data_IF_812431799888
#
_entry.id   IF_812431799888
#
_cell.length_a   1.000
_cell.length_b   1.000
_cell.length_c   1.000
_cell.angle_alpha   90.00
_cell.angle_beta   90.00
_cell.angle_gamma   90.00
#
_symmetry.space_group_name_H-M   'P 1'
#
loop_
_entity.id
_entity.type
_entity.pdbx_description
1 polymer ?
#
# COMPACT_ATOMS: atom_id res chain seq x y z
N UNK A 1 -5.31 -17.87 -29.20
CA UNK A 1 -3.53 -17.77 -28.78
C UNK A 1 -3.22 -16.66 -28.10
N UNK A 2 -3.65 -16.94 -27.00
CA UNK A 2 -2.82 -15.69 -25.68
C UNK A 2 -3.46 -15.87 -24.30
N UNK A 3 -2.88 -17.17 -24.11
CA UNK A 3 -3.29 -17.59 -21.92
C UNK A 3 -1.72 -18.13 -21.66
N UNK A 4 -1.77 -17.33 -20.18
CA UNK A 4 -0.18 -18.04 -19.55
C UNK A 4 0.64 -16.99 -19.56
N UNK A 5 0.69 -15.77 -18.81
CA UNK A 5 1.98 -15.19 -17.56
C UNK A 5 1.05 -15.13 -16.37
N UNK A 6 0.66 -15.55 -15.46
CA UNK A 6 0.76 -14.94 -14.35
C UNK A 6 0.24 -16.61 -12.94
N UNK A 7 1.18 -16.35 -11.84
CA UNK A 7 1.26 -17.79 -10.53
C UNK A 7 2.03 -18.44 -10.71
N UNK A 8 2.98 -18.32 -10.01
CA UNK A 8 3.38 -19.34 -9.05
C UNK A 8 3.38 -19.36 -7.58
N UNK A 9 3.31 -20.21 -6.91
CA UNK A 9 3.32 -20.83 -5.44
C UNK A 9 1.95 -20.86 -4.37
N UNK A 10 1.76 -22.25 -4.09
CA UNK A 10 2.15 -22.50 -3.10
C UNK A 10 2.80 -23.63 -3.27
N UNK A 11 3.73 -24.15 -2.74
CA UNK A 11 4.75 -25.33 -2.20
C UNK A 11 4.69 -25.28 -0.59
N UNK A 12 3.61 -26.06 -0.43
CA UNK A 12 3.37 -27.16 0.87
C UNK A 12 3.92 -28.23 0.83
N UNK A 13 4.75 -28.69 1.55
CA UNK A 13 5.02 -30.35 1.84
C UNK A 13 3.99 -30.63 2.93
N UNK A 14 3.39 -31.64 2.97
CA UNK A 14 2.66 -32.55 3.75
C UNK A 14 3.98 -33.53 4.56
N UNK A 15 3.90 -33.78 5.61
CA UNK A 15 4.64 -34.62 6.93
C UNK A 15 4.56 -35.91 6.24
N UNK A 16 4.79 -35.91 5.19
CA UNK A 16 4.81 -37.38 4.25
C UNK A 16 5.92 -37.07 3.18
N UNK A 17 5.73 -35.70 2.87
CA UNK A 17 7.28 -35.76 1.56
C UNK A 17 6.27 -36.12 0.13
N UNK A 18 5.31 -35.93 -0.06
CA UNK A 18 4.98 -36.59 -1.21
C UNK A 18 4.90 -34.87 -2.30
N UNK A 19 4.60 -34.86 -3.20
CA UNK A 19 4.95 -33.50 -3.71
C UNK A 19 3.13 -33.14 -4.26
N UNK A 20 2.38 -32.49 -3.72
CA UNK A 20 0.91 -32.23 -4.20
C UNK A 20 0.83 -31.33 -4.98
N UNK A 21 1.03 -31.31 -6.44
CA UNK A 21 0.23 -30.24 -7.41
C UNK A 21 -1.13 -30.57 -7.27
N UNK A 22 -2.00 -29.30 -6.95
CA UNK A 22 -2.96 -29.16 -7.02
C UNK A 22 -3.28 -28.36 -8.66
N UNK A 23 -3.73 -29.25 -9.53
CA UNK A 23 -3.49 -28.74 -10.40
C UNK A 23 -5.27 -27.65 -10.54
N UNK A 24 -4.89 -26.81 -10.48
CA UNK A 24 -6.16 -25.09 -9.92
C UNK A 24 -6.75 -25.88 -11.71
N UNK A 25 -6.56 -26.36 -12.55
CA UNK A 25 -7.30 -26.27 -13.93
C UNK A 25 -8.59 -27.24 -13.63
N UNK A 26 -9.04 -28.19 -12.61
CA UNK A 26 -10.45 -28.14 -12.71
C UNK A 26 -11.07 -28.69 -11.62
N UNK A 27 -10.89 -27.20 -10.38
CA UNK A 27 -12.16 -26.70 -9.74
C UNK A 27 -13.48 -26.07 -10.43
N UNK A 28 -14.12 -26.81 -10.75
CA UNK A 28 -15.77 -25.60 -11.04
C UNK A 28 -16.28 -26.01 -9.95
N UNK A 29 -16.93 -24.53 -8.98
CA UNK A 29 -17.43 -24.65 -7.91
C UNK A 29 -18.75 -25.45 -8.57
N UNK A 30 -19.19 -26.95 -7.67
CA UNK A 30 -20.11 -27.65 -8.35
C UNK A 30 -21.45 -27.18 -7.03
N UNK A 31 -21.30 -25.98 -6.19
CA UNK A 31 -22.71 -25.07 -5.74
C UNK A 31 -21.69 -24.20 -4.78
N UNK A 32 -22.97 -23.73 -4.36
CA UNK A 32 -22.27 -22.44 -3.19
C UNK A 32 -23.14 -21.90 -2.13
N UNK A 33 -23.23 -22.04 -0.89
CA UNK A 33 -24.49 -21.81 -0.05
C UNK A 33 -24.68 -20.24 0.20
N UNK A 34 -25.67 -19.62 0.89
CA UNK A 34 -26.05 -18.77 0.64
C UNK A 34 -25.74 -17.65 1.68
N UNK A 35 -25.59 -16.14 1.57
CA UNK A 35 -24.97 -14.78 2.21
C UNK A 35 -26.49 -14.67 3.03
N UNK A 36 -26.29 -14.11 4.30
CA UNK A 36 -27.09 -13.50 5.11
C UNK A 36 -26.38 -12.13 5.02
N UNK A 37 -27.15 -11.03 4.40
CA UNK A 37 -26.36 -9.68 3.97
C UNK A 37 -27.69 -8.49 4.68
N UNK A 38 -27.42 -7.62 5.63
CA UNK A 38 -27.74 -6.18 6.09
C UNK A 38 -28.05 -5.28 4.79
N UNK A 39 -29.21 -5.10 4.77
CA UNK A 39 -29.92 -3.70 3.94
C UNK A 39 -28.58 -2.82 3.76
N UNK A 40 -27.89 -2.36 4.73
CA UNK A 40 -26.31 -1.52 4.81
C UNK A 40 -25.35 -1.98 4.38
N UNK A 41 -25.50 -3.66 3.68
CA UNK A 41 -24.01 -4.36 2.91
C UNK A 41 -23.11 -5.23 3.79
N UNK A 42 -23.86 -5.29 5.11
CA UNK A 42 -22.72 -5.29 5.80
C UNK A 42 -22.74 -7.50 5.75
N UNK A 43 -22.04 -8.19 5.69
CA UNK A 43 -22.18 -9.04 5.27
C UNK A 43 -22.03 -10.15 6.70
N UNK A 44 -23.37 -11.08 7.19
CA UNK A 44 -23.40 -11.64 8.66
C UNK A 44 -22.74 -12.89 8.55
N UNK A 45 -22.91 -13.70 7.13
CA UNK A 45 -22.20 -15.12 7.17
C UNK A 45 -22.08 -15.08 5.77
N UNK A 46 -21.32 -16.22 5.20
CA UNK A 46 -21.45 -16.74 3.67
C UNK A 46 -22.33 -17.82 3.62
N UNK A 47 -22.19 -18.66 5.16
CA UNK A 47 -22.56 -20.45 5.19
C UNK A 47 -23.95 -19.71 5.87
N UNK A 48 -24.80 -19.48 5.09
CA UNK A 48 -26.24 -19.73 6.29
C UNK A 48 -26.66 -20.85 5.88
N UNK A 49 -26.68 -21.72 5.14
CA UNK A 49 -27.71 -22.66 5.00
C UNK A 49 -26.80 -23.98 6.12
N UNK A 50 -25.21 -24.09 5.97
CA UNK A 50 -24.42 -25.13 6.77
C UNK A 50 -24.37 -23.80 7.76
N UNK A 51 -24.19 -23.15 8.18
CA UNK A 51 -23.66 -22.59 9.63
C UNK A 51 -24.46 -22.00 9.94
N UNK A 52 -26.19 -22.32 10.86
CA UNK A 52 -26.72 -22.00 11.55
C UNK A 52 -26.88 -20.83 12.68
N UNK A 53 -25.70 -21.06 12.85
CA UNK A 53 -25.16 -20.26 14.36
C UNK A 53 -24.91 -19.10 14.43
N UNK A 54 -24.35 -18.85 13.10
CA UNK A 54 -23.67 -17.19 12.67
C UNK A 54 -24.73 -16.48 12.10
N UNK A 55 -26.29 -17.62 12.07
CA UNK A 55 -27.47 -16.21 11.79
C UNK A 55 -27.46 -15.24 12.55
N UNK A 56 -28.01 -13.99 11.89
CA UNK A 56 -28.60 -12.95 12.71
C UNK A 56 -29.82 -12.45 12.63
N UNK A 57 -30.82 -12.28 13.38
CA UNK A 57 -32.17 -11.17 13.70
C UNK A 57 -32.21 -9.98 13.10
N UNK A 58 -30.79 -9.45 14.07
CA UNK A 58 -30.59 -8.05 13.89
C UNK A 58 -29.17 -8.29 13.34
N UNK A 59 -28.91 -6.80 12.09
CA UNK A 59 -27.16 -6.65 11.93
C UNK A 59 -26.75 -6.07 13.39
N UNK A 60 -25.60 -6.96 13.76
CA UNK A 60 -25.01 -6.75 15.20
C UNK A 60 -23.87 -4.77 14.91
N UNK A 61 -23.84 -4.68 13.78
CA UNK A 61 -23.40 -3.42 13.24
C UNK A 61 -24.03 -1.99 13.46
N UNK A 62 -24.98 -2.13 12.68
CA UNK A 62 -25.99 -1.44 12.17
C UNK A 62 -27.65 -1.45 12.43
N UNK A 63 -27.66 -2.56 13.13
CA UNK A 63 -29.66 -2.95 13.37
C UNK A 63 -30.09 -3.31 12.74
N UNK A 64 -29.71 -2.65 10.90
CA UNK A 64 -30.25 -2.28 9.62
C UNK A 64 -31.03 -4.25 9.68
N UNK A 65 -32.28 -4.39 8.92
CA UNK A 65 -32.83 -6.09 8.43
C UNK A 65 -32.05 -6.59 7.84
N UNK A 66 -31.50 -7.90 7.58
CA UNK A 66 -31.29 -8.94 6.67
C UNK A 66 -32.08 -9.35 5.36
N UNK A 67 -31.41 -9.53 4.33
CA UNK A 67 -32.23 -10.35 3.38
C UNK A 67 -31.21 -11.44 2.48
N UNK A 68 -31.42 -12.63 2.32
CA UNK A 68 -30.46 -13.89 1.96
C UNK A 68 -30.76 -13.95 0.50
N UNK A 69 -31.74 -13.46 -0.12
CA UNK A 69 -32.25 -13.05 -1.09
C UNK A 69 -32.44 -11.65 -2.17
N UNK A 70 -32.29 -11.78 -3.37
CA UNK A 70 -32.53 -10.60 -3.98
C UNK A 70 -34.23 -10.18 -3.84
N UNK A 71 -34.25 -8.92 -3.20
CA UNK A 71 -35.49 -8.29 -2.69
C UNK A 71 -37.07 -8.38 -3.91
N UNK A 72 -35.72 -8.32 -5.54
CA UNK A 72 -36.47 -7.64 -7.05
C UNK A 72 -37.30 -9.56 -7.26
N UNK A 73 -36.00 -9.90 -7.89
CA UNK A 73 -36.79 -11.74 -8.37
C UNK A 73 -36.29 -12.67 -7.36
N UNK A 74 -36.11 -12.69 -5.77
CA UNK A 74 -36.44 -13.60 -5.23
C UNK A 74 -34.94 -14.50 -5.45
N UNK A 75 -34.37 -14.47 -6.15
CA UNK A 75 -32.88 -15.10 -6.42
C UNK A 75 -32.16 -14.92 -4.86
N UNK A 76 -31.17 -16.56 -4.51
CA UNK A 76 -30.29 -16.77 -3.70
C UNK A 76 -29.41 -15.96 -3.97
N UNK A 77 -28.43 -15.17 -2.59
CA UNK A 77 -27.89 -14.27 -2.62
C UNK A 77 -26.53 -15.55 -2.60
N UNK A 78 -25.55 -15.56 -3.71
CA UNK A 78 -24.50 -16.33 -3.22
C UNK A 78 -23.30 -16.39 -2.69
N UNK A 79 -23.34 -17.34 -1.74
CA UNK A 79 -22.23 -17.33 -0.16
C UNK A 79 -21.13 -18.32 -1.12
N UNK A 80 -20.44 -19.20 -0.02
CA UNK A 80 -19.63 -19.90 -0.09
C UNK A 80 -19.63 -20.85 -0.85
N UNK A 81 -18.32 -20.71 -2.00
CA UNK A 81 -18.27 -21.66 -2.42
C UNK A 81 -18.06 -23.37 -2.73
N UNK A 82 -18.43 -24.61 -2.81
CA UNK A 82 -18.17 -25.79 -2.98
C UNK A 82 -17.12 -26.29 -3.93
N UNK A 83 -16.04 -26.74 -3.61
CA UNK A 83 -14.91 -27.61 -4.53
C UNK A 83 -14.92 -28.80 -4.11
N UNK A 84 -15.52 -29.54 -4.96
CA UNK A 84 -15.27 -31.50 -4.98
C UNK A 84 -14.12 -31.69 -5.64
N UNK A 85 -12.79 -31.92 -5.25
CA UNK A 85 -12.37 -33.52 -5.43
C UNK A 85 -12.35 -34.46 -5.52
N UNK A 86 -12.11 -35.57 -6.83
CA UNK A 86 -12.86 -36.58 -7.07
C UNK A 86 -12.25 -37.83 -6.28
N UNK A 87 -12.81 -37.80 -5.07
CA UNK A 87 -11.97 -38.55 -4.19
C UNK A 87 -12.01 -38.34 -3.02
N UNK A 88 -12.84 -38.03 -1.70
CA UNK A 88 -13.29 -37.60 -0.42
C UNK A 88 -12.76 -36.36 0.12
N UNK A 89 -13.69 -35.98 0.72
CA UNK A 89 -13.44 -34.56 1.54
C UNK A 89 -13.33 -33.28 0.68
N UNK A 90 -14.37 -32.35 0.55
CA UNK A 90 -14.20 -31.21 0.07
C UNK A 90 -13.51 -30.22 0.75
N UNK A 91 -12.16 -29.79 0.06
CA UNK A 91 -11.36 -29.10 0.33
C UNK A 91 -11.72 -27.42 0.59
N UNK A 92 -12.00 -27.00 1.52
CA UNK A 92 -12.09 -25.14 1.49
C UNK A 92 -11.25 -24.75 0.93
N UNK A 93 -11.09 -24.14 -0.03
CA UNK A 93 -9.88 -24.20 -0.84
C UNK A 93 -9.87 -22.59 -1.29
N UNK A 94 -10.86 -21.86 -0.69
CA UNK A 94 -10.60 -20.18 -0.37
C UNK A 94 -10.34 -19.41 0.98
N UNK A 95 -9.29 -18.92 1.37
CA UNK A 95 -8.99 -18.33 2.96
C UNK A 95 -9.92 -17.11 2.91
N UNK A 96 -10.37 -16.45 1.18
CA UNK A 96 -10.81 -15.14 1.23
C UNK A 96 -12.79 -15.88 1.22
N UNK A 97 -13.33 -15.06 2.17
CA UNK A 97 -14.91 -15.81 2.44
C UNK A 97 -15.30 -15.04 1.02
N UNK A 98 -16.91 -15.40 0.74
CA UNK A 98 -17.92 -14.59 -0.30
C UNK A 98 -17.79 -13.06 -0.21
N UNK A 99 -17.87 -12.43 -1.45
CA UNK A 99 -18.15 -11.44 -1.40
C UNK A 99 -19.15 -10.53 -1.75
N UNK A 100 -20.30 -9.63 -1.36
CA UNK A 100 -20.95 -8.96 -0.80
C UNK A 100 -20.90 -8.24 -2.60
N UNK A 101 -22.48 -8.78 -3.11
CA UNK A 101 -22.52 -8.69 -4.39
C UNK A 101 -23.33 -7.11 -4.62
N UNK A 102 -23.09 -6.77 -5.34
CA UNK A 102 -23.35 -4.89 -5.91
C UNK A 102 -24.77 -5.11 -6.88
N UNK A 103 -25.19 -6.40 -7.51
CA UNK A 103 -25.84 -6.34 -8.66
C UNK A 103 -26.32 -7.82 -8.38
N UNK A 104 -27.72 -8.02 -8.35
CA UNK A 104 -28.14 -9.72 -8.74
C UNK A 104 -27.69 -10.40 -10.12
N UNK A 105 -27.12 -11.08 -9.90
CA UNK A 105 -26.96 -12.10 -10.92
C UNK A 105 -27.99 -12.29 -12.00
N UNK A 106 -29.00 -12.93 -11.15
CA UNK A 106 -30.46 -13.33 -11.93
C UNK A 106 -31.36 -12.23 -12.53
N UNK A 107 -31.28 -10.88 -12.01
CA UNK A 107 -32.09 -9.89 -12.73
C UNK A 107 -31.36 -8.82 -13.08
N UNK A 108 -30.33 -8.50 -13.06
CA UNK A 108 -29.26 -7.47 -12.63
C UNK A 108 -29.93 -6.15 -12.29
N UNK A 109 -30.68 -6.15 -11.20
CA UNK A 109 -31.26 -4.68 -10.34
C UNK A 109 -29.72 -4.96 -8.99
N UNK A 110 -29.71 -3.34 -8.66
CA UNK A 110 -29.06 -3.55 -7.87
C UNK A 110 -29.41 -3.96 -6.31
N UNK A 111 -28.58 -4.08 -5.42
CA UNK A 111 -28.94 -4.32 -4.23
C UNK A 111 -29.20 -3.35 -3.38
N UNK A 112 -30.08 -3.16 -2.64
CA UNK A 112 -30.03 -1.60 -1.39
C UNK A 112 -28.70 -1.12 -0.81
N UNK A 113 -28.02 -1.26 -0.64
CA UNK A 113 -26.90 -1.34 -0.61
C UNK A 113 -25.88 -0.81 -1.51
N UNK A 114 -25.98 -1.13 -2.78
CA UNK A 114 -25.20 -0.70 -3.90
C UNK A 114 -24.87 0.53 -4.21
N UNK A 115 -25.83 1.66 -3.56
CA UNK A 115 -25.74 2.80 -3.67
C UNK A 115 -24.57 3.52 -2.94
N UNK A 116 -24.52 2.99 -1.73
CA UNK A 116 -23.98 3.37 -0.15
C UNK A 116 -22.33 2.53 -0.62
N UNK A 117 -22.14 1.76 -1.73
CA UNK A 117 -21.06 1.43 -2.15
C UNK A 117 -19.58 2.40 -2.76
N UNK A 118 -20.72 3.03 -3.55
CA UNK A 118 -20.94 4.13 -4.75
C UNK A 118 -19.95 5.03 -4.00
N UNK A 119 -20.31 5.50 -3.09
CA UNK A 119 -19.72 7.06 -2.26
C UNK A 119 -18.04 6.31 -1.66
N UNK A 120 -18.39 5.34 -0.87
CA UNK A 120 -16.73 4.99 -0.58
C UNK A 120 -15.83 4.39 -2.32
N UNK A 121 -15.74 4.01 -3.15
CA UNK A 121 -15.22 3.75 -4.82
C UNK A 121 -14.59 4.87 -4.97
N UNK A 122 -15.01 6.20 -4.76
CA UNK A 122 -14.97 7.42 -5.11
C UNK A 122 -14.05 8.10 -4.44
N UNK A 123 -13.54 7.63 -3.18
CA UNK A 123 -12.19 8.45 -2.51
C UNK A 123 -11.74 7.74 -2.00
N UNK A 124 -11.53 5.97 -2.39
CA UNK A 124 -10.98 5.09 -1.65
C UNK A 124 -9.59 4.76 -2.43
N UNK A 125 -9.27 5.46 -3.35
CA UNK A 125 -7.83 5.47 -4.24
C UNK A 125 -6.84 6.74 -3.73
N UNK A 126 -7.65 7.39 -2.33
CA UNK A 126 -6.49 8.11 -2.31
C UNK A 126 -6.91 8.55 -0.46
N UNK A 127 -7.60 7.19 0.06
CA UNK A 127 -7.83 7.98 1.62
C UNK A 127 -6.63 7.59 2.37
N UNK A 128 -5.89 8.55 2.95
CA UNK A 128 -4.25 8.51 3.17
C UNK A 128 -4.41 7.95 4.59
N UNK A 129 -4.63 6.27 4.13
CA UNK A 129 -3.79 5.39 5.88
C UNK A 129 -3.00 6.45 6.55
N UNK A 130 -3.89 7.34 7.66
CA UNK A 130 -3.29 7.80 8.72
C UNK A 130 -3.49 7.50 9.75
N UNK A 131 -2.28 6.64 9.67
CA UNK A 131 -1.82 5.98 11.33
C UNK A 131 -2.56 6.80 12.41
N UNK A 132 -3.33 6.01 13.15
CA UNK A 132 -3.57 6.35 14.52
C UNK A 132 -2.92 7.37 15.33
N UNK A 133 -1.58 6.92 15.77
CA UNK A 133 -0.20 7.46 16.38
C UNK A 133 0.28 8.61 15.69
N UNK A 134 0.07 8.86 14.33
CA UNK A 134 0.55 10.15 14.28
C UNK A 134 -0.10 11.13 13.72
N UNK A 135 -1.55 11.21 14.09
CA UNK A 135 -2.16 12.21 14.17
C UNK A 135 -2.14 13.53 14.14
N UNK A 136 -1.73 13.95 15.70
CA UNK A 136 -1.53 15.13 16.35
C UNK A 136 0.10 15.45 16.05
N UNK A 137 0.96 15.12 15.55
CA UNK A 137 2.35 15.15 15.04
C UNK A 137 1.92 15.32 13.69
N UNK A 138 0.97 14.64 12.66
CA UNK A 138 0.76 15.12 11.35
C UNK A 138 0.50 16.53 11.38
N UNK A 139 -0.67 16.65 12.27
CA UNK A 139 -1.61 17.51 12.44
C UNK A 139 -0.67 19.33 12.78
N UNK A 140 0.64 18.84 13.86
CA UNK A 140 1.91 20.12 14.05
C UNK A 140 2.67 19.98 12.19
N UNK A 141 2.35 19.52 12.25
CA UNK A 141 3.60 19.46 10.79
C UNK A 141 2.80 20.14 9.44
N UNK A 142 1.19 19.97 9.27
CA UNK A 142 0.42 20.60 8.72
C UNK A 142 0.26 22.12 9.20
N UNK A 143 0.75 22.47 10.26
CA UNK A 143 0.46 23.88 10.32
C UNK A 143 1.49 24.36 10.66
N UNK A 144 2.47 24.02 10.51
CA UNK A 144 4.01 24.70 10.15
C UNK A 144 4.62 24.50 8.60
N UNK A 145 3.90 23.51 7.63
CA UNK A 145 3.70 23.78 6.09
C UNK A 145 2.32 23.54 5.92
N UNK A 146 1.85 24.62 5.37
CA UNK A 146 0.26 24.50 5.11
C UNK A 146 0.62 25.26 3.24
N UNK A 147 -0.56 24.33 2.83
CA UNK A 147 -0.38 24.52 1.28
C UNK A 147 -0.31 25.94 0.93
N UNK A 148 -0.04 26.64 -0.19
CA UNK A 148 0.85 25.44 -1.36
C UNK A 148 1.99 25.86 -1.22
N UNK A 149 2.50 25.40 0.12
CA UNK A 149 3.95 25.18 -0.07
C UNK A 149 4.46 24.07 -0.07
N UNK A 150 5.45 23.39 -0.34
CA UNK A 150 5.79 21.96 -0.94
C UNK A 150 7.13 21.35 0.14
N UNK A 151 7.10 20.29 0.28
CA UNK A 151 8.05 19.89 1.36
C UNK A 151 8.65 18.85 0.22
N UNK A 152 10.18 18.71 0.64
CA UNK A 152 10.62 17.14 0.43
C UNK A 152 10.92 16.27 2.00
N UNK A 153 11.18 15.23 2.10
CA UNK A 153 11.72 14.68 2.97
C UNK A 153 13.17 13.95 2.41
N UNK A 154 14.34 14.77 2.80
CA UNK A 154 15.30 14.25 3.10
C UNK A 154 15.95 12.56 3.88
N UNK A 155 15.75 11.60 3.24
CA UNK A 155 16.25 10.71 3.71
C UNK A 155 17.81 9.88 3.39
N UNK A 156 18.87 10.22 4.50
CA UNK A 156 20.36 9.86 4.38
C UNK A 156 20.79 9.60 5.32
N UNK A 157 21.94 8.65 5.49
CA UNK A 157 22.38 8.04 6.72
C UNK A 157 22.31 9.68 7.50
N UNK A 158 22.10 9.44 8.89
CA UNK A 158 22.77 10.01 10.07
C UNK A 158 24.30 10.39 10.35
N UNK A 159 24.76 10.91 9.48
CA UNK A 159 26.91 10.99 9.74
C UNK A 159 26.85 12.36 10.33
N UNK A 160 28.08 12.57 11.03
CA UNK A 160 28.75 13.35 11.49
C UNK A 160 29.70 14.39 10.77
N UNK A 161 29.97 13.43 9.43
CA UNK A 161 31.13 13.92 8.18
C UNK A 161 30.86 15.41 8.06
N UNK A 162 32.05 15.88 7.42
CA UNK A 162 31.74 17.35 6.57
C UNK A 162 31.31 16.49 5.03
N UNK A 163 31.49 15.70 4.57
CA UNK A 163 30.58 15.54 3.47
C UNK A 163 28.98 14.91 3.27
N UNK A 164 28.17 14.39 4.70
CA UNK A 164 26.92 14.33 4.65
C UNK A 164 26.59 15.67 5.15
N UNK A 165 27.35 16.72 5.49
CA UNK A 165 26.74 17.77 5.74
C UNK A 165 26.72 18.85 4.84
N UNK A 166 27.84 18.80 4.04
CA UNK A 166 27.59 19.31 2.18
C UNK A 166 26.39 18.72 1.37
N UNK A 167 26.31 17.22 1.64
CA UNK A 167 25.12 16.85 0.86
C UNK A 167 24.06 17.30 1.58
N UNK A 168 23.56 17.52 2.70
CA UNK A 168 22.20 17.95 3.16
C UNK A 168 22.39 19.68 2.67
N UNK A 169 23.25 20.34 2.99
CA UNK A 169 23.00 21.91 2.24
C UNK A 169 22.89 22.07 0.94
N UNK A 170 23.37 21.13 0.60
CA UNK A 170 23.06 21.19 -1.11
C UNK A 170 21.97 20.97 -1.61
N UNK A 171 21.05 19.58 -1.35
CA UNK A 171 20.39 19.53 -1.25
C UNK A 171 19.19 20.34 -0.48
N UNK A 172 19.71 20.94 0.15
CA UNK A 172 18.20 22.51 0.85
C UNK A 172 18.67 23.36 0.34
N UNK A 173 19.45 23.75 -0.19
CA UNK A 173 19.89 24.80 -1.28
C UNK A 173 19.02 24.81 -2.61
N UNK A 174 19.08 23.50 -2.68
CA UNK A 174 18.73 23.09 -4.85
C UNK A 174 16.97 23.08 -4.24
N UNK A 175 16.75 22.48 -3.71
CA UNK A 175 15.10 22.89 -3.17
C UNK A 175 14.71 23.62 -2.44
N UNK A 176 15.42 25.10 -1.56
CA UNK A 176 14.76 25.95 -1.60
C UNK A 176 15.04 27.24 -2.54
N UNK A 177 15.66 26.81 -3.83
CA UNK A 177 15.84 27.94 -5.01
C UNK A 177 14.80 27.05 -5.80
N UNK A 178 13.71 26.41 -5.54
CA UNK A 178 12.65 26.03 -6.11
C UNK A 178 11.61 25.73 -5.37
N UNK A 179 11.81 26.85 -4.57
CA UNK A 179 10.32 27.19 -3.14
C UNK A 179 9.89 26.28 -2.77
N UNK A 180 10.86 24.68 -2.26
CA UNK A 180 10.37 23.29 -1.29
C UNK A 180 11.27 23.75 -0.34
N UNK A 181 10.71 23.34 0.97
CA UNK A 181 11.25 23.42 2.03
C UNK A 181 12.16 21.70 2.16
N UNK A 182 13.06 21.41 2.18
CA UNK A 182 14.17 20.70 2.52
C UNK A 182 13.96 19.89 3.86
N UNK A 183 13.39 18.72 4.51
CA UNK A 183 12.92 18.65 5.62
C UNK A 183 14.01 17.28 6.10
N UNK A 184 14.61 17.16 6.98
CA UNK A 184 15.14 15.76 7.49
C UNK A 184 14.58 15.52 8.83
N UNK A 185 14.71 14.10 9.08
CA UNK A 185 13.80 13.78 10.73
C UNK A 185 14.45 14.33 11.75
N UNK A 186 15.68 14.87 11.71
CA UNK A 186 16.56 15.24 12.87
C UNK A 186 15.98 17.20 13.05
N UNK A 187 15.88 17.80 12.26
CA UNK A 187 15.64 19.32 12.02
C UNK A 187 14.49 19.51 12.76
N UNK A 188 13.54 19.23 13.06
CA UNK A 188 12.18 19.06 13.68
C UNK A 188 11.81 17.91 14.74
N UNK A 189 11.26 17.92 15.63
CA UNK A 189 10.51 16.73 16.07
C UNK A 189 9.64 17.24 16.75
N UNK A 190 8.52 16.04 15.27
CA UNK A 190 6.88 16.58 15.67
C UNK A 190 6.50 14.95 16.31
N UNK A 191 7.09 13.94 17.08
CA UNK A 191 6.53 13.45 17.82
C UNK A 191 7.86 12.70 18.91
N UNK A 192 7.69 12.47 19.71
CA UNK A 192 8.92 11.47 20.71
C UNK A 192 9.16 10.25 20.68
N UNK A 193 8.33 9.67 19.97
CA UNK A 193 8.75 8.77 19.44
C UNK A 193 9.63 8.77 18.10
N UNK A 194 10.90 8.69 17.97
CA UNK A 194 11.65 8.60 16.79
C UNK A 194 10.72 8.27 15.36
N UNK A 195 10.13 6.43 15.76
CA UNK A 195 10.04 5.80 14.51
C UNK A 195 8.22 6.87 14.07
N UNK A 196 7.29 7.34 14.70
CA UNK A 196 6.53 8.16 14.48
C UNK A 196 6.99 9.21 14.25
N UNK A 197 7.92 10.11 14.09
CA UNK A 197 8.38 11.04 13.75
C UNK A 197 8.98 11.30 12.47
N UNK A 198 9.43 9.73 12.11
CA UNK A 198 10.04 9.51 10.61
C UNK A 198 8.51 9.19 10.13
N UNK A 199 7.53 8.74 10.25
CA UNK A 199 6.33 8.27 9.53
C UNK A 199 5.27 9.72 9.82
N UNK A 200 5.54 10.51 10.60
CA UNK A 200 5.26 12.21 10.11
C UNK A 200 6.00 12.45 9.19
N UNK A 201 7.28 12.66 8.90
CA UNK A 201 7.48 13.12 7.75
C UNK A 201 7.33 11.95 6.14
N UNK A 202 7.35 10.97 6.52
CA UNK A 202 6.73 9.77 5.30
C UNK A 202 4.98 10.16 4.52
N UNK A 203 4.38 10.60 5.71
CA UNK A 203 2.89 10.76 5.59
C UNK A 203 2.86 12.59 5.50
N UNK A 204 3.83 13.47 5.51
CA UNK A 204 3.43 14.73 5.60
C UNK A 204 3.95 15.28 4.28
N UNK A 205 5.49 15.07 3.86
CA UNK A 205 6.09 15.60 2.69
C UNK A 205 5.52 15.31 1.23
N UNK A 206 5.71 15.99 0.38
CA UNK A 206 5.01 15.54 -1.24
C UNK A 206 5.20 14.80 -1.60
N UNK A 207 6.66 14.68 -1.27
CA UNK A 207 7.63 13.53 -2.10
C UNK A 207 9.12 13.21 -1.15
N UNK A 208 10.15 12.69 -1.57
CA UNK A 208 11.61 12.17 -0.79
C UNK A 208 12.58 12.14 -1.92
N UNK A 209 13.23 12.63 -1.12
CA UNK A 209 14.89 12.98 -1.65
C UNK A 209 15.28 11.77 -1.10
N UNK A 210 16.32 10.91 -1.43
CA UNK A 210 17.20 9.78 -1.07
C UNK A 210 18.21 9.83 -1.45
N UNK A 211 19.27 9.87 -0.39
CA UNK A 211 20.75 9.55 -0.71
C UNK A 211 21.25 8.68 -0.41
N UNK A 212 22.25 7.46 -1.43
CA UNK A 212 22.40 6.08 -1.53
C UNK A 212 23.96 6.64 -1.31
N UNK A 213 24.36 6.71 -0.23
CA UNK A 213 26.37 6.92 -0.25
C UNK A 213 26.90 5.82 0.38
N UNK A 214 28.35 5.42 0.41
CA UNK A 214 29.08 5.06 0.77
C UNK A 214 30.53 5.59 1.62
N UNK A 215 30.04 6.53 2.62
CA UNK A 215 30.94 7.56 3.07
C UNK A 215 31.57 7.11 4.30
N UNK A 216 31.04 6.56 4.60
CA UNK A 216 31.69 5.97 6.75
C UNK A 216 31.16 4.34 6.19
N UNK A 217 30.70 4.00 5.47
CA UNK A 217 30.07 2.65 5.15
C UNK A 217 30.37 1.96 3.93
N UNK A 218 31.37 0.64 3.52
CA UNK A 218 30.83 0.57 2.18
C UNK A 218 29.69 0.01 1.89
N UNK A 219 28.72 -0.58 2.40
CA UNK A 219 27.09 -0.60 1.87
C UNK A 219 26.19 0.92 2.12
N UNK A 220 25.52 0.82 1.47
CA UNK A 220 23.85 1.32 1.80
C UNK A 220 23.31 1.85 3.18
N UNK A 221 22.95 2.46 3.61
CA UNK A 221 21.93 2.06 4.60
C UNK A 221 20.68 1.84 4.39
N UNK A 222 20.37 0.61 5.05
CA UNK A 222 19.18 0.15 4.68
C UNK A 222 17.92 0.76 5.19
N UNK A 223 18.08 1.67 6.07
CA UNK A 223 16.56 2.79 6.57
C UNK A 223 16.52 3.76 5.37
N UNK A 224 17.40 4.16 4.70
CA UNK A 224 16.59 5.02 3.68
C UNK A 224 15.84 4.16 2.30
N UNK A 225 16.33 2.77 2.33
CA UNK A 225 15.94 1.55 1.56
C UNK A 225 14.42 1.79 1.96
N UNK A 226 14.44 1.33 3.23
CA UNK A 226 12.81 1.33 3.62
C UNK A 226 12.05 2.52 3.57
N UNK A 227 12.73 3.41 3.68
CA UNK A 227 11.65 4.56 3.95
C UNK A 227 11.47 5.16 1.99
N UNK A 228 12.31 4.68 1.81
CA UNK A 228 11.76 4.71 -0.15
C UNK A 228 10.83 3.78 -0.42
N UNK A 229 10.80 2.73 -0.02
CA UNK A 229 9.69 1.94 0.06
C UNK A 229 8.50 2.26 0.45
N UNK A 230 8.36 2.60 1.93
CA UNK A 230 7.38 3.38 2.35
C UNK A 230 6.95 3.89 1.58
N UNK A 231 7.19 5.49 0.90
CA UNK A 231 6.87 6.45 0.20
C UNK A 231 6.31 5.69 -0.90
N UNK A 232 7.25 5.15 -2.05
CA UNK A 232 6.55 4.27 -3.33
C UNK A 232 5.03 3.70 -2.35
N UNK A 233 4.60 3.43 -1.32
CA UNK A 233 3.76 2.61 -1.49
C UNK A 233 2.16 3.36 -0.62
N UNK A 234 2.98 4.39 -0.57
CA UNK A 234 2.19 5.85 0.02
C UNK A 234 2.28 6.69 -1.73
N UNK A 235 2.35 5.83 -2.62
CA UNK A 235 2.32 6.51 -4.47
C UNK A 235 2.98 8.07 -4.48
N UNK A 236 3.79 8.34 -3.10
CA UNK A 236 4.66 9.67 -3.40
C UNK A 236 5.88 9.57 -4.35
N UNK A 237 6.34 10.17 -5.15
CA UNK A 237 7.42 10.48 -6.05
C UNK A 237 8.61 10.49 -5.20
N UNK A 238 9.81 9.76 -5.91
CA UNK A 238 10.83 9.57 -4.66
C UNK A 238 12.19 9.94 -5.86
N UNK A 239 13.29 11.25 -5.46
CA UNK A 239 14.61 11.32 -5.93
C UNK A 239 15.36 10.32 -5.34
N UNK A 240 15.82 9.26 -6.74
CA UNK A 240 16.98 8.56 -5.97
C UNK A 240 18.42 9.27 -6.66
N UNK A 241 19.06 9.54 -5.56
CA UNK A 241 20.41 9.91 -5.11
C UNK A 241 21.31 9.07 -4.99
N UNK A 242 22.29 8.46 -5.95
CA UNK A 242 22.66 7.38 -5.85
C UNK A 242 24.78 7.68 -6.57
N UNK A 243 25.02 7.52 -4.46
CA UNK A 243 26.80 8.34 -5.22
C UNK A 243 27.35 7.13 -6.33
N UNK A 244 28.52 8.05 -7.52
CA UNK A 244 29.01 7.11 -8.52
C UNK A 244 30.03 6.01 -8.15
N UNK A 245 30.22 5.88 -6.62
CA UNK A 245 31.45 4.67 -6.76
C UNK A 245 30.37 3.35 -5.66
N UNK A 246 29.29 3.84 -5.48
CA UNK A 246 28.20 2.67 -5.23
C UNK A 246 27.56 1.75 -6.49
N UNK A 247 28.17 0.34 -6.34
CA UNK A 247 28.14 -0.66 -7.52
C UNK A 247 26.81 -0.41 -8.02
N UNK A 248 25.88 -0.91 -7.36
CA UNK A 248 24.67 -1.04 -7.24
C UNK A 248 23.52 -1.03 -5.78
N UNK A 249 22.25 -0.08 -6.06
CA UNK A 249 21.16 -0.50 -5.30
C UNK A 249 20.31 -1.97 -5.06
N UNK A 250 19.58 -2.31 -4.46
CA UNK A 250 19.01 -3.21 -4.45
C UNK A 250 18.05 -3.76 -5.43
N UNK A 251 18.03 -4.69 -6.24
CA UNK A 251 17.24 -4.87 -7.02
C UNK A 251 15.94 -4.63 -7.10
N UNK A 252 15.11 -4.78 -5.77
CA UNK A 252 13.97 -4.72 -5.47
C UNK A 252 13.43 -3.43 -5.26
N UNK A 253 14.47 -2.02 -5.34
CA UNK A 253 14.10 -1.11 -5.42
C UNK A 253 14.46 -0.49 -7.19
N UNK A 254 15.50 -1.38 -7.63
CA UNK A 254 15.38 -1.25 -9.01
C UNK A 254 14.74 -1.30 -10.01
N UNK A 255 13.31 -0.60 -10.09
CA UNK A 255 12.70 -0.90 -11.11
C UNK A 255 12.70 0.63 -12.23
N UNK A 256 13.07 1.77 -11.79
CA UNK A 256 13.21 2.98 -11.66
C UNK A 256 14.67 3.44 -12.22
N UNK A 257 14.80 4.75 -13.32
CA UNK A 257 15.81 5.67 -13.30
C UNK A 257 16.20 6.22 -11.65
N UNK A 258 17.95 6.50 -11.47
CA UNK A 258 18.64 7.04 -10.67
C UNK A 258 19.14 7.77 -11.20
N UNK A 259 19.28 8.94 -10.14
CA UNK A 259 20.68 9.87 -10.57
C UNK A 259 21.48 9.90 -9.95
N UNK A 260 23.17 9.58 -10.75
CA UNK A 260 24.44 9.62 -10.01
C UNK A 260 24.92 11.18 -9.66
N UNK A 261 25.73 11.35 -8.28
CA UNK A 261 26.40 11.81 -7.94
C UNK A 261 27.47 11.79 -7.45
N UNK A 262 28.64 12.62 -7.85
CA UNK A 262 29.85 12.53 -7.61
C UNK A 262 30.23 12.98 -6.01
N UNK A 263 30.51 12.41 -5.00
CA UNK A 263 31.12 13.31 -3.69
C UNK A 263 32.13 14.57 -3.51
N UNK A 264 32.93 14.27 -4.93
CA UNK A 264 34.31 15.26 -4.97
C UNK A 264 33.54 16.32 -5.90
N UNK A 265 32.39 15.70 -6.54
CA UNK A 265 31.89 17.40 -7.20
C UNK A 265 30.43 17.40 -6.71
N UNK A 266 30.32 17.79 -5.28
CA UNK A 266 29.56 17.14 -4.53
C UNK A 266 27.97 18.27 -4.51
N UNK A 267 28.60 19.46 -5.14
CA UNK A 267 27.42 20.32 -5.13
C UNK A 267 26.77 20.70 -6.25
N UNK A 268 27.86 20.75 -7.20
CA UNK A 268 27.58 20.87 -8.80
C UNK A 268 27.01 19.35 -9.45
N UNK A 269 27.27 18.08 -9.20
CA UNK A 269 26.84 17.18 -9.33
C UNK A 269 24.91 16.84 -8.78
N UNK A 270 25.22 17.24 -7.20
CA UNK A 270 23.39 16.98 -6.70
C UNK A 270 22.72 18.04 -7.04
N UNK A 271 23.15 19.45 -7.39
CA UNK A 271 22.35 20.42 -8.05
C UNK A 271 21.38 20.27 -9.23
N UNK A 272 22.33 19.17 -10.27
CA UNK A 272 21.73 19.68 -11.64
C UNK A 272 21.14 18.33 -11.89
N UNK A 273 21.38 17.36 -10.97
CA UNK A 273 20.14 16.10 -10.99
C UNK A 273 18.90 16.39 -10.39
N UNK A 274 19.00 17.18 -9.52
CA UNK A 274 18.17 16.87 -8.03
C UNK A 274 17.16 18.45 -9.28
N UNK A 275 17.71 19.54 -9.41
CA UNK A 275 16.58 20.35 -10.29
C UNK A 275 16.37 19.58 -11.55
N UNK A 276 16.80 18.95 -12.05
CA UNK A 276 16.57 17.99 -13.36
C UNK A 276 15.36 17.74 -13.33
N UNK A 277 14.96 16.72 -11.97
CA UNK A 277 14.30 15.50 -11.33
C UNK A 277 12.88 16.18 -10.90
N UNK A 278 13.28 17.55 -9.87
CA UNK A 278 12.13 18.64 -9.83
C UNK A 278 10.77 19.00 -11.08
N UNK A 279 12.26 19.39 -12.40
CA UNK A 279 11.52 20.11 -12.79
C UNK A 279 10.56 19.04 -14.13
N UNK A 280 10.88 17.71 -14.12
CA UNK A 280 10.60 16.36 -14.46
C UNK A 280 9.49 16.25 -13.78
N UNK A 281 9.37 16.26 -13.04
CA UNK A 281 8.07 15.52 -11.80
C UNK A 281 6.76 16.81 -11.56
N UNK A 282 7.45 18.16 -11.65
CA UNK A 282 6.65 18.94 -12.03
C UNK A 282 6.58 19.74 -10.93
N UNK A 283 7.54 19.84 -9.63
CA UNK A 283 7.43 20.28 -8.77
C UNK A 283 7.81 22.14 -8.91
#
# INVERSE_FOLDING_TARGET
MFKNKFFKIFNHNDFSGKKVILNLMSLYPQGFDVQQICLNGHMITDSYQNDPSSRKQFCPLCGAKKITSCPKCNSKIKGREYFLEKGNYGVDVTSIGAIVPTFCESCGDPFPWSEKIKEVETDSRNIPIILPAIQDSLKRYKQLYPPPEKTAFIMMRFGATAQHREILDVITTALKNNKISGLRADSLIFHEDLYYNILTYLHGCDFGVAVFEVIEDPEYNPNVAFEVGFLKALGKPVCLLKEKSLEKLPTDLIGKNYNEFDINDCEKSIQDELNYWIISNGF
#
